data_IF_678613214304
#
_entry.id   IF_678613214304
#
_cell.length_a   1.000
_cell.length_b   1.000
_cell.length_c   1.000
_cell.angle_alpha   90.00
_cell.angle_beta   90.00
_cell.angle_gamma   90.00
#
_symmetry.space_group_name_H-M   'P 1'
#
loop_
_entity.id
_entity.type
_entity.pdbx_description
1 polymer ?
#
# COMPACT_ATOMS: atom_id res chain seq x y z
N UNK A 1 4.58 -7.42 19.00
CA UNK A 1 4.77 -6.04 17.88
C UNK A 1 4.99 -5.33 18.84
N UNK A 2 6.55 -4.78 18.75
CA UNK A 2 6.99 -3.27 19.23
C UNK A 2 7.23 -2.71 18.08
N UNK A 3 6.54 -1.66 17.80
CA UNK A 3 6.79 -1.38 17.20
C UNK A 3 7.89 0.01 17.23
N UNK A 4 8.65 0.02 16.29
CA UNK A 4 9.64 1.29 16.37
C UNK A 4 8.64 2.72 16.85
N UNK A 5 9.00 3.65 17.70
CA UNK A 5 8.07 4.71 17.96
C UNK A 5 7.73 4.62 19.48
N UNK A 6 7.96 5.91 19.78
CA UNK A 6 8.18 6.64 21.04
C UNK A 6 6.89 5.89 21.67
N UNK A 7 6.79 5.11 22.48
CA UNK A 7 5.83 4.22 22.91
C UNK A 7 4.78 4.67 24.03
N UNK A 8 4.53 5.69 24.16
CA UNK A 8 3.40 6.81 24.46
C UNK A 8 2.65 7.60 24.14
N UNK A 9 2.74 7.09 22.67
CA UNK A 9 1.43 7.64 21.78
C UNK A 9 1.07 6.57 21.15
N UNK A 10 1.42 5.04 20.53
CA UNK A 10 0.52 4.62 20.12
C UNK A 10 -0.37 3.70 21.21
N UNK A 11 -1.94 3.68 20.07
CA UNK A 11 -2.91 3.86 20.84
C UNK A 11 -3.31 2.15 19.64
N UNK A 12 -3.53 0.82 19.78
CA UNK A 12 -4.94 -0.20 19.37
C UNK A 12 -5.86 -0.50 19.94
N UNK A 13 -6.66 -0.03 19.29
CA UNK A 13 -8.02 -0.02 19.84
C UNK A 13 -8.80 -1.20 19.24
N UNK A 14 -9.04 -2.45 20.15
CA UNK A 14 -9.76 -3.10 19.49
C UNK A 14 -11.47 -3.40 19.82
N UNK A 15 -12.49 -3.37 18.92
CA UNK A 15 -13.64 -3.49 19.04
C UNK A 15 -14.54 -5.06 19.22
N UNK A 16 -14.99 -5.07 20.34
CA UNK A 16 -15.81 -6.67 20.23
C UNK A 16 -17.41 -6.80 20.59
N UNK A 17 -17.65 -7.31 20.48
CA UNK A 17 -18.96 -7.74 20.77
C UNK A 17 -18.92 -10.10 21.02
N UNK A 18 -19.81 -9.83 22.31
CA UNK A 18 -19.89 -11.20 22.69
C UNK A 18 -18.41 -12.08 22.51
N UNK A 19 -17.20 -11.66 22.60
CA UNK A 19 -16.05 -12.54 22.40
C UNK A 19 -15.80 -12.38 20.73
N UNK A 20 -16.61 -11.56 19.87
CA UNK A 20 -16.34 -11.58 18.44
C UNK A 20 -15.27 -10.50 18.49
N UNK A 21 -14.12 -10.23 17.94
CA UNK A 21 -13.98 -9.19 17.19
C UNK A 21 -13.83 -8.76 15.89
N UNK A 22 -14.92 -7.60 16.14
CA UNK A 22 -15.36 -6.73 14.90
C UNK A 22 -14.26 -5.69 14.69
N UNK A 23 -13.30 -4.96 15.28
CA UNK A 23 -12.48 -4.01 14.36
C UNK A 23 -11.10 -3.77 15.24
N UNK A 24 -10.12 -3.57 14.54
CA UNK A 24 -9.10 -3.45 14.90
C UNK A 24 -8.40 -2.00 14.64
N UNK A 25 -8.16 -1.09 15.51
CA UNK A 25 -7.93 0.32 14.76
C UNK A 25 -6.22 0.99 15.55
N UNK A 26 -5.05 0.70 14.95
CA UNK A 26 -3.69 1.00 15.16
C UNK A 26 -3.68 2.76 15.13
N UNK A 27 -3.95 3.65 16.19
CA UNK A 27 -3.53 4.77 16.22
C UNK A 27 -2.28 5.53 17.25
N UNK A 28 -2.06 6.56 16.36
CA UNK A 28 -1.06 7.43 16.71
C UNK A 28 -1.63 8.96 17.63
N UNK A 29 -2.03 8.79 19.08
CA UNK A 29 -2.34 10.15 19.86
C UNK A 29 -1.38 11.56 19.50
N UNK A 30 -1.36 12.63 18.82
CA UNK A 30 -1.26 13.67 18.69
C UNK A 30 -2.18 15.34 19.04
N UNK A 31 -1.11 16.04 19.96
CA UNK A 31 -1.73 17.42 19.87
C UNK A 31 -2.14 18.23 19.65
N UNK A 32 -1.81 18.03 18.17
CA UNK A 32 -2.69 19.22 17.19
C UNK A 32 -2.95 18.40 15.86
N UNK A 33 -4.04 19.00 15.19
CA UNK A 33 -4.39 18.35 13.46
C UNK A 33 -4.10 19.28 12.87
N UNK A 34 -3.67 18.94 11.88
CA UNK A 34 -2.81 20.40 10.42
C UNK A 34 -3.02 21.50 10.97
N UNK A 35 -1.80 21.53 12.57
CA UNK A 35 -1.67 22.91 12.88
C UNK A 35 -2.60 23.56 14.19
N UNK A 36 -4.10 23.27 13.88
CA UNK A 36 -5.23 23.71 14.95
C UNK A 36 -4.94 22.95 16.23
N UNK A 37 -5.03 23.17 17.63
CA UNK A 37 -4.38 22.55 18.86
C UNK A 37 -5.69 22.03 19.11
N UNK A 38 -5.97 20.77 18.70
CA UNK A 38 -6.88 20.04 19.06
C UNK A 38 -6.28 18.56 19.22
N UNK A 39 -6.79 18.01 20.04
CA UNK A 39 -6.18 16.19 20.29
C UNK A 39 -6.64 15.29 19.38
N UNK A 40 -5.61 14.50 18.49
CA UNK A 40 -5.95 14.20 17.14
C UNK A 40 -6.03 12.19 17.36
N UNK A 41 -6.47 10.99 17.02
CA UNK A 41 -5.68 9.96 17.28
C UNK A 41 -5.84 9.92 15.36
N UNK A 42 -4.51 9.75 14.86
CA UNK A 42 -4.07 9.57 13.90
C UNK A 42 -3.97 7.88 13.25
N UNK A 43 -4.38 7.81 12.01
CA UNK A 43 -3.90 6.01 11.41
C UNK A 43 -2.55 6.16 11.72
N UNK A 44 -2.15 5.03 12.32
CA UNK A 44 -0.61 4.79 12.56
C UNK A 44 -0.06 4.21 11.36
N UNK A 45 0.91 4.73 11.30
CA UNK A 45 1.82 4.10 9.72
C UNK A 45 3.58 3.87 10.10
N UNK A 46 3.19 2.72 9.95
CA UNK A 46 4.78 2.56 9.18
C UNK A 46 5.27 3.07 8.00
N UNK A 47 6.89 3.21 7.99
CA UNK A 47 7.05 4.16 6.86
C UNK A 47 6.91 2.22 5.40
N UNK A 48 6.65 1.58 5.39
CA UNK A 48 6.88 0.24 4.68
C UNK A 48 4.84 0.22 4.28
N UNK A 49 3.95 1.05 4.90
CA UNK A 49 2.80 1.04 4.78
C UNK A 49 2.22 2.20 3.64
N UNK A 50 1.43 1.95 2.47
CA UNK A 50 0.52 2.67 2.26
C UNK A 50 -0.97 2.78 1.86
N UNK A 51 -1.28 2.18 2.92
CA UNK A 51 -2.42 1.43 3.26
C UNK A 51 -3.02 1.51 4.59
N UNK A 52 -3.36 2.10 4.86
CA UNK A 52 -3.98 2.54 6.68
C UNK A 52 -5.43 2.12 6.88
N UNK A 53 -6.65 1.65 5.85
CA UNK A 53 -7.95 1.51 5.93
C UNK A 53 -7.76 0.37 7.67
N UNK A 54 -8.06 0.65 8.45
CA UNK A 54 -8.64 -0.38 10.04
C UNK A 54 -9.36 -1.49 8.80
N UNK A 55 -8.93 -2.61 10.18
CA UNK A 55 -9.28 -3.84 10.16
C UNK A 55 -10.92 -4.16 10.31
N UNK A 56 -11.97 -3.58 9.82
CA UNK A 56 -13.15 -4.01 9.95
C UNK A 56 -14.20 -5.36 9.23
N UNK A 57 -14.91 -6.04 10.48
CA UNK A 57 -15.92 -6.79 9.77
C UNK A 57 -16.84 -6.15 8.56
N UNK A 58 -17.58 -6.58 7.54
CA UNK A 58 -18.00 -6.15 6.64
C UNK A 58 -19.65 -6.37 7.53
N UNK A 59 -19.38 -7.59 8.28
CA UNK A 59 -21.15 -8.16 8.44
C UNK A 59 -21.54 -7.22 9.92
N UNK A 60 -20.88 -6.12 10.19
CA UNK A 60 -20.70 -5.22 11.60
C UNK A 60 -20.12 -3.69 11.35
N UNK A 61 -19.88 -3.52 10.35
CA UNK A 61 -18.73 -2.42 9.87
C UNK A 61 -19.80 -1.03 10.58
N UNK A 62 -20.85 -0.28 10.66
CA UNK A 62 -21.36 0.48 10.90
C UNK A 62 -21.39 0.45 12.23
N UNK A 63 -21.75 -0.33 13.01
CA UNK A 63 -22.03 -0.92 14.61
C UNK A 63 -20.64 -0.67 15.10
N UNK A 64 -19.50 -1.47 14.37
CA UNK A 64 -18.32 -1.38 15.00
C UNK A 64 -17.42 0.55 14.66
N UNK A 65 -18.20 0.67 13.93
CA UNK A 65 -17.29 2.40 13.70
C UNK A 65 -18.35 3.00 14.53
N UNK A 66 -19.70 3.36 14.98
CA UNK A 66 -20.25 3.79 16.28
C UNK A 66 -19.59 3.84 16.97
N UNK A 67 -19.39 2.84 17.38
CA UNK A 67 -18.52 2.02 18.83
C UNK A 67 -17.23 2.82 18.73
N UNK A 68 -16.35 2.87 17.97
CA UNK A 68 -15.29 3.71 17.73
C UNK A 68 -15.30 5.39 17.92
N UNK A 69 -16.08 5.47 17.51
CA UNK A 69 -16.57 6.93 17.46
C UNK A 69 -16.66 7.28 19.01
N UNK A 70 -17.82 6.55 19.62
CA UNK A 70 -18.33 6.49 21.08
C UNK A 70 -17.17 6.95 21.92
N UNK A 71 -16.81 5.64 21.70
CA UNK A 71 -14.68 5.52 22.74
C UNK A 71 -14.75 6.80 22.56
N UNK A 72 -14.12 7.25 21.21
CA UNK A 72 -13.40 8.40 20.86
C UNK A 72 -13.66 9.92 21.82
N UNK A 73 -15.35 9.70 21.92
CA UNK A 73 -15.32 11.21 22.62
C UNK A 73 -14.37 11.39 23.91
N UNK A 74 -14.07 10.23 24.61
CA UNK A 74 -13.23 10.74 25.95
C UNK A 74 -11.45 11.10 25.83
N UNK A 75 -11.34 10.47 23.76
CA UNK A 75 -9.82 10.19 23.77
C UNK A 75 -9.20 11.20 23.14
N UNK A 76 -9.86 12.04 22.14
CA UNK A 76 -9.88 12.78 21.23
C UNK A 76 -10.70 13.62 20.34
N UNK A 77 -10.73 14.84 19.96
CA UNK A 77 -11.56 15.56 19.23
C UNK A 77 -11.46 15.34 17.78
N UNK A 78 -10.85 14.51 17.07
CA UNK A 78 -10.50 14.61 15.92
C UNK A 78 -10.08 12.97 15.51
N UNK A 79 -10.55 11.52 14.89
CA UNK A 79 -9.96 10.97 14.35
C UNK A 79 -9.48 11.11 12.65
N UNK A 80 -8.12 11.00 12.42
CA UNK A 80 -7.51 10.72 11.17
C UNK A 80 -7.45 9.52 10.51
N UNK A 81 -8.51 9.38 9.59
CA UNK A 81 -7.94 8.27 8.63
C UNK A 81 -7.24 8.28 7.42
N UNK A 82 -5.97 7.58 7.18
CA UNK A 82 -5.08 7.98 6.28
C UNK A 82 -5.15 6.70 5.40
N UNK A 83 -4.83 7.35 4.02
CA UNK A 83 -4.44 6.26 2.91
C UNK A 83 -5.49 5.64 2.84
N UNK A 84 -6.94 5.63 2.69
CA UNK A 84 -7.99 5.03 2.39
C UNK A 84 -8.25 4.87 0.95
N UNK A 85 -9.50 3.64 0.40
CA UNK A 85 -10.07 4.11 -0.72
C UNK A 85 -10.86 4.95 -0.81
N UNK A 86 -11.36 5.79 -1.71
CA UNK A 86 -12.06 7.15 -1.67
C UNK A 86 -13.88 6.36 -1.75
N UNK A 87 -13.85 5.41 -2.43
CA UNK A 87 -14.74 4.23 -2.51
C UNK A 87 -14.99 3.36 -1.70
N UNK A 88 -16.22 2.99 -1.89
CA UNK A 88 -16.42 1.30 -1.51
C UNK A 88 -16.55 1.32 -0.38
N UNK A 89 -17.30 -0.26 0.36
CA UNK A 89 -18.28 -0.26 1.43
C UNK A 89 -17.45 0.32 2.94
N UNK A 90 -16.02 0.50 3.04
CA UNK A 90 -15.42 1.13 4.29
C UNK A 90 -16.14 2.66 4.59
N UNK A 91 -15.58 3.01 3.09
CA UNK A 91 -16.36 4.62 2.96
C UNK A 91 -17.43 4.75 3.37
N UNK A 92 -18.28 3.89 2.76
CA UNK A 92 -19.81 4.06 2.70
C UNK A 92 -20.22 4.22 4.28
N UNK A 93 -19.87 2.76 5.05
CA UNK A 93 -20.19 2.70 6.51
C UNK A 93 -19.41 4.03 7.53
N UNK A 94 -18.03 4.30 7.09
CA UNK A 94 -17.78 5.58 7.99
C UNK A 94 -18.97 6.43 7.96
N UNK A 95 -19.44 6.89 6.53
CA UNK A 95 -20.19 8.54 6.30
C UNK A 95 -21.88 7.80 7.07
N UNK A 96 -22.51 7.05 7.42
CA UNK A 96 -23.53 5.99 7.94
C UNK A 96 -23.20 6.03 9.56
N UNK A 97 -21.83 5.95 9.70
CA UNK A 97 -21.38 5.82 11.54
C UNK A 97 -21.32 7.50 12.22
N UNK A 98 -20.72 8.20 11.24
CA UNK A 98 -20.08 9.48 11.92
C UNK A 98 -21.06 10.33 10.96
N UNK A 99 -21.15 11.43 11.81
CA UNK A 99 -21.67 12.52 11.65
C UNK A 99 -21.15 13.64 10.67
N UNK A 100 -20.15 13.73 10.82
CA UNK A 100 -18.89 14.49 10.06
C UNK A 100 -17.74 14.06 9.80
N UNK A 101 -17.39 14.07 8.76
CA UNK A 101 -16.66 13.51 7.77
C UNK A 101 -16.11 14.43 7.51
N UNK A 102 -15.08 14.96 7.07
CA UNK A 102 -14.32 16.29 6.37
C UNK A 102 -12.93 15.33 5.36
N UNK A 103 -13.00 15.24 3.87
CA UNK A 103 -11.95 15.39 3.62
C UNK A 103 -10.27 15.78 3.04
N UNK A 104 -9.48 15.23 3.79
CA UNK A 104 -8.17 15.82 3.76
C UNK A 104 -7.24 15.77 3.26
N UNK A 105 -7.08 15.10 1.94
CA UNK A 105 -6.47 14.60 1.01
C UNK A 105 -7.04 13.89 -0.07
N UNK A 106 -6.98 14.12 -1.52
CA UNK A 106 -7.50 12.72 -2.34
C UNK A 106 -6.36 12.71 -2.98
N UNK A 107 -5.85 11.68 -3.80
CA UNK A 107 -5.04 11.57 -4.94
C UNK A 107 -5.67 9.81 -5.32
N UNK A 108 -5.06 9.81 -6.94
CA UNK A 108 -5.25 8.37 -7.25
C UNK A 108 -3.58 7.18 -7.40
N UNK A 109 -3.79 6.50 -7.62
CA UNK A 109 -2.39 5.49 -7.88
C UNK A 109 -2.94 4.70 -8.52
N UNK A 110 -1.82 3.83 -9.20
CA UNK A 110 -2.15 3.01 -10.53
C UNK A 110 -2.75 1.15 -9.72
N UNK A 111 -3.92 1.30 -10.63
CA UNK A 111 -4.64 0.01 -10.07
C UNK A 111 -4.27 -1.18 -11.08
N UNK A 112 -4.31 -2.38 -11.56
CA UNK A 112 -4.30 -3.28 -12.58
C UNK A 112 -5.67 -4.09 -12.62
N UNK A 113 -6.50 -4.10 -12.79
CA UNK A 113 -7.58 -4.80 -13.21
C UNK A 113 -7.35 -6.18 -14.50
N UNK A 114 -8.00 -7.30 -13.70
CA UNK A 114 -7.90 -8.09 -14.33
C UNK A 114 -8.37 -8.68 -15.92
N UNK A 115 -7.36 -8.42 -16.51
CA UNK A 115 -7.96 -8.49 -18.37
C UNK A 115 -8.59 -10.01 -18.67
N UNK A 116 -8.89 -10.01 -19.89
CA UNK A 116 -9.00 -11.56 -21.03
C UNK A 116 -7.80 -12.11 -20.58
N UNK A 117 -6.53 -11.40 -20.65
CA UNK A 117 -5.50 -11.82 -20.79
C UNK A 117 -4.07 -11.21 -20.07
N UNK A 118 -2.97 -11.42 -19.78
CA UNK A 118 -2.06 -10.73 -20.03
C UNK A 118 -1.77 -10.27 -21.15
N UNK A 119 -1.40 -10.51 -21.79
CA UNK A 119 -1.15 -10.16 -23.27
C UNK A 119 -1.78 -8.87 -23.79
N UNK A 120 -3.05 -9.34 -23.86
CA UNK A 120 -4.01 -8.59 -24.04
C UNK A 120 -3.92 -7.18 -23.44
N UNK A 121 -3.72 -7.08 -21.99
CA UNK A 121 -3.50 -5.83 -21.23
C UNK A 121 -2.17 -5.09 -21.21
N UNK A 122 -1.10 -6.03 -21.50
CA UNK A 122 -0.70 -5.33 -21.80
C UNK A 122 -0.31 -4.63 -23.06
N UNK A 123 -0.74 -5.04 -24.20
CA UNK A 123 -1.19 -4.44 -25.37
C UNK A 123 -1.37 -3.21 -25.42
N UNK A 124 -2.79 -2.89 -24.50
CA UNK A 124 -3.69 -1.96 -24.33
C UNK A 124 -3.04 -1.29 -23.23
N UNK A 125 -2.29 -1.52 -22.40
CA UNK A 125 -1.67 -0.33 -21.10
C UNK A 125 -0.43 0.16 -21.56
N UNK A 126 0.41 -0.49 -21.87
CA UNK A 126 1.87 -0.09 -22.54
C UNK A 126 1.95 0.16 -23.94
N UNK A 127 2.25 1.59 -24.28
CA UNK A 127 2.89 1.74 -25.44
C UNK A 127 3.68 0.83 -26.37
N UNK A 128 3.63 0.71 -27.72
CA UNK A 128 4.54 0.19 -28.31
C UNK A 128 5.82 -0.02 -28.04
N UNK A 129 6.48 1.32 -27.87
CA UNK A 129 8.14 1.47 -27.36
C UNK A 129 8.23 0.41 -26.11
N UNK A 130 7.20 0.70 -25.29
CA UNK A 130 7.79 0.19 -23.73
C UNK A 130 7.68 -1.64 -23.80
N UNK A 131 6.66 -1.94 -24.95
CA UNK A 131 7.22 -3.27 -25.17
C UNK A 131 8.12 -3.88 -25.78
N UNK A 132 8.45 -2.97 -26.82
CA UNK A 132 9.77 -3.46 -27.77
C UNK A 132 10.94 -3.44 -26.47
N UNK A 133 11.00 -2.81 -25.42
CA UNK A 133 12.07 -2.02 -24.91
C UNK A 133 12.06 -3.52 -23.90
N UNK A 134 11.04 -3.85 -23.22
CA UNK A 134 10.51 -5.09 -22.30
C UNK A 134 11.46 -6.05 -23.19
N UNK A 135 11.35 -6.49 -24.37
CA UNK A 135 11.39 -7.92 -25.40
C UNK A 135 12.83 -7.60 -25.70
N UNK A 136 13.52 -6.07 -25.99
CA UNK A 136 14.76 -6.40 -26.47
C UNK A 136 15.59 -6.13 -24.76
N UNK A 137 15.42 -5.51 -23.69
CA UNK A 137 16.23 -5.84 -22.21
C UNK A 137 16.15 -7.23 -21.87
N UNK A 138 14.98 -7.97 -21.97
CA UNK A 138 14.99 -9.66 -21.72
C UNK A 138 16.15 -10.76 -22.79
N UNK A 139 15.87 -10.04 -23.84
CA UNK A 139 17.22 -10.49 -25.09
C UNK A 139 18.53 -10.51 -24.25
N UNK A 140 19.02 -9.26 -24.04
CA UNK A 140 20.25 -8.92 -23.87
C UNK A 140 20.69 -9.22 -22.41
N UNK A 141 19.51 -9.35 -21.25
CA UNK A 141 19.76 -10.19 -20.28
C UNK A 141 20.68 -11.72 -20.93
N UNK A 142 19.31 -12.17 -21.60
CA UNK A 142 19.76 -13.77 -22.28
C UNK A 142 21.17 -13.76 -22.68
N UNK A 143 21.62 -13.00 -23.31
CA UNK A 143 23.04 -13.07 -23.84
C UNK A 143 23.93 -12.67 -22.86
N UNK A 144 23.66 -12.16 -22.08
CA UNK A 144 24.89 -11.97 -20.67
C UNK A 144 24.84 -13.50 -19.59
N UNK A 145 23.72 -14.42 -19.80
CA UNK A 145 23.60 -15.66 -19.29
C UNK A 145 22.14 -16.08 -19.00
N UNK A 146 21.83 -17.48 -18.59
CA UNK A 146 20.86 -17.94 -18.75
C UNK A 146 19.78 -17.45 -17.73
N UNK A 147 19.28 -16.36 -18.36
CA UNK A 147 17.85 -15.89 -17.61
C UNK A 147 16.64 -16.53 -16.84
N UNK A 148 16.77 -16.77 -15.86
CA UNK A 148 15.65 -17.64 -15.22
C UNK A 148 14.18 -16.82 -14.50
N UNK A 149 13.08 -17.49 -15.04
CA UNK A 149 11.87 -16.58 -14.45
C UNK A 149 11.50 -17.44 -12.94
N UNK A 150 11.73 -17.12 -11.68
CA UNK A 150 10.86 -17.93 -10.39
C UNK A 150 10.24 -17.31 -10.19
N UNK A 151 8.70 -18.34 -9.58
CA UNK A 151 7.75 -17.95 -9.32
C UNK A 151 7.95 -18.81 -7.76
N UNK A 152 7.82 -18.02 -7.05
CA UNK A 152 8.37 -18.46 -5.21
C UNK A 152 7.46 -19.30 -4.77
N UNK A 153 7.31 -20.27 -4.53
CA UNK A 153 6.06 -21.24 -4.13
C UNK A 153 6.85 -22.68 -3.27
N UNK A 154 6.37 -23.50 -2.23
CA UNK A 154 6.75 -24.31 -1.39
C UNK A 154 7.77 -23.93 -0.29
N UNK A 155 8.50 -25.25 -0.32
CA UNK A 155 10.03 -25.25 0.55
C UNK A 155 11.10 -24.37 0.56
N UNK A 156 11.27 -23.49 -0.86
CA UNK A 156 12.63 -22.42 -0.79
C UNK A 156 12.00 -21.19 -0.47
N UNK A 157 10.83 -21.22 -0.18
CA UNK A 157 9.98 -19.62 0.08
C UNK A 157 10.72 -18.91 0.97
N UNK A 158 11.37 -19.26 2.06
CA UNK A 158 12.04 -18.83 3.09
C UNK A 158 13.51 -18.52 2.56
N UNK A 159 14.31 -19.12 1.25
CA UNK A 159 15.75 -18.57 0.81
C UNK A 159 15.34 -17.38 -0.22
N UNK A 160 13.70 -17.40 -1.01
CA UNK A 160 13.46 -16.08 -2.11
C UNK A 160 13.39 -15.19 -0.91
N UNK A 161 12.63 -15.23 0.29
CA UNK A 161 11.83 -14.18 1.26
C UNK A 161 14.16 -13.36 1.73
N UNK A 162 15.16 -14.05 2.02
CA UNK A 162 16.20 -13.22 2.69
C UNK A 162 16.67 -13.08 1.31
N UNK A 163 16.64 -13.63 -0.20
CA UNK A 163 17.16 -13.12 -1.31
C UNK A 163 16.58 -11.92 -1.72
N UNK A 164 15.67 -11.26 -0.98
CA UNK A 164 14.73 -10.47 -1.52
C UNK A 164 14.79 -9.28 -0.63
N UNK A 165 15.42 -10.13 0.60
CA UNK A 165 15.64 -8.31 2.25
C UNK A 165 17.26 -8.42 1.67
N UNK A 166 18.11 -9.24 1.36
CA UNK A 166 19.40 -8.67 0.68
C UNK A 166 19.54 -7.75 -0.53
N UNK A 167 18.74 -8.59 -1.45
CA UNK A 167 18.69 -7.26 -2.57
C UNK A 167 18.27 -6.25 -2.22
N UNK A 168 17.10 -6.06 -1.38
CA UNK A 168 16.28 -4.75 -1.25
C UNK A 168 18.13 -3.97 -0.51
N UNK A 169 18.55 -4.06 0.51
CA UNK A 169 19.30 -3.80 1.23
C UNK A 169 20.54 -3.11 0.53
N UNK A 170 20.78 -4.28 -0.21
CA UNK A 170 22.02 -3.47 -1.01
C UNK A 170 22.03 -2.40 -2.34
N UNK A 171 20.97 -2.03 -2.56
CA UNK A 171 20.15 -1.19 -3.84
C UNK A 171 20.03 0.13 -2.63
N UNK A 172 19.78 0.85 -3.65
CA UNK A 172 19.48 2.75 -3.57
C UNK A 172 18.29 2.36 -2.15
N UNK A 173 17.87 1.83 -2.27
CA UNK A 173 16.88 2.30 -0.56
C UNK A 173 17.22 1.92 0.20
N UNK A 174 18.42 0.62 0.46
CA UNK A 174 19.14 0.27 1.45
C UNK A 174 19.77 2.05 2.25
N UNK A 175 20.63 2.38 1.20
CA UNK A 175 21.42 3.38 0.83
C UNK A 175 20.60 4.56 1.90
N UNK A 176 19.29 4.84 1.19
CA UNK A 176 18.31 6.07 1.81
C UNK A 176 17.11 5.35 3.00
N UNK A 177 17.67 4.20 3.83
CA UNK A 177 16.60 3.67 4.48
C UNK A 177 15.74 3.53 4.49
N UNK A 178 15.27 3.56 2.97
CA UNK A 178 14.14 2.89 2.62
C UNK A 178 13.25 1.45 3.05
N UNK A 179 15.01 0.55 3.00
CA UNK A 179 14.58 -0.96 2.63
C UNK A 179 14.22 -1.57 3.97
N UNK A 180 13.60 -2.95 4.32
CA UNK A 180 12.82 -3.57 5.21
C UNK A 180 14.32 -3.66 5.66
N UNK A 181 15.16 -4.14 5.69
CA UNK A 181 16.63 -4.69 5.95
C UNK A 181 17.33 -2.82 6.59
N UNK A 182 17.04 -2.01 6.79
CA UNK A 182 17.40 -1.14 6.98
C UNK A 182 17.55 -0.48 8.64
N UNK A 183 17.13 -1.24 9.38
CA UNK A 183 17.59 -1.69 11.00
C UNK A 183 17.35 -2.93 11.00
N UNK A 184 17.75 -3.75 12.15
CA UNK A 184 17.29 -4.67 12.62
C UNK A 184 15.46 -5.31 13.35
N UNK A 185 14.87 -4.20 13.56
CA UNK A 185 13.87 -3.97 13.99
C UNK A 185 13.05 -3.90 12.73
N UNK A 186 13.02 -3.10 11.58
CA UNK A 186 12.71 -3.28 10.32
C UNK A 186 12.42 -4.71 9.59
N UNK A 187 14.04 -5.46 9.27
CA UNK A 187 14.33 -6.59 9.05
C UNK A 187 13.70 -7.72 9.85
N UNK A 188 13.65 -8.02 11.17
CA UNK A 188 12.96 -8.97 11.81
C UNK A 188 11.49 -8.37 11.57
N UNK A 189 10.57 -7.25 11.38
CA UNK A 189 8.97 -7.39 10.85
C UNK A 189 9.52 -7.85 9.53
N UNK A 190 9.85 -7.41 8.35
CA UNK A 190 10.22 -7.56 7.17
C UNK A 190 9.83 -9.36 7.19
N UNK A 191 10.79 -10.14 7.78
CA UNK A 191 11.22 -11.59 7.31
C UNK A 191 9.33 -12.05 8.82
N UNK A 192 8.83 -11.12 9.10
CA UNK A 192 7.84 -11.77 10.12
C UNK A 192 6.83 -11.52 9.31
N UNK A 193 6.87 -10.64 8.47
CA UNK A 193 5.29 -10.20 7.57
C UNK A 193 5.57 -11.21 6.40
N UNK A 194 6.51 -11.64 5.75
CA UNK A 194 6.61 -12.71 4.63
C UNK A 194 6.32 -13.60 4.82
N UNK A 195 6.98 -14.17 5.91
CA UNK A 195 6.77 -15.57 6.39
C UNK A 195 5.29 -16.09 6.67
N UNK A 196 4.85 -14.88 7.34
CA UNK A 196 3.38 -15.56 7.83
C UNK A 196 2.62 -15.26 6.79
N UNK A 197 2.59 -14.46 6.08
CA UNK A 197 2.14 -13.92 4.48
C UNK A 197 2.07 -15.51 3.43
N UNK A 198 3.18 -16.26 3.77
CA UNK A 198 3.15 -17.14 2.92
C UNK A 198 2.62 -18.38 3.46
N UNK A 199 2.83 -19.37 5.36
CA UNK A 199 2.31 -20.21 6.03
C UNK A 199 0.56 -19.54 5.57
N UNK A 200 0.17 -18.71 5.08
CA UNK A 200 -1.29 -18.12 5.00
C UNK A 200 -1.78 -17.98 3.45
N UNK A 201 -0.89 -18.76 2.82
CA UNK A 201 -0.79 -18.74 1.22
C UNK A 201 -1.73 -17.12 0.67
N UNK A 202 -0.92 -16.69 1.75
CA UNK A 202 -1.26 -14.93 0.54
C UNK A 202 0.24 -14.36 0.01
N UNK A 203 1.24 -14.97 0.14
CA UNK A 203 2.47 -14.57 -0.32
C UNK A 203 2.43 -14.69 -2.51
N UNK A 204 2.95 -13.80 -2.68
CA UNK A 204 3.43 -14.46 -4.41
C UNK A 204 4.66 -13.92 -4.42
N UNK A 205 5.84 -14.45 -4.55
CA UNK A 205 6.93 -13.76 -5.07
C UNK A 205 7.67 -14.17 -6.61
N UNK A 206 7.77 -13.64 -7.15
CA UNK A 206 8.45 -13.19 -8.47
C UNK A 206 9.87 -12.96 -8.48
N UNK A 207 10.89 -13.92 -9.52
CA UNK A 207 11.87 -13.64 -9.65
C UNK A 207 12.67 -13.77 -10.87
N UNK A 208 13.62 -12.52 -11.23
CA UNK A 208 14.69 -12.85 -12.15
C UNK A 208 15.97 -13.25 -11.61
N UNK A 209 16.68 -14.16 -12.40
CA UNK A 209 17.82 -14.40 -11.97
C UNK A 209 18.70 -14.54 -13.29
N UNK A 210 20.04 -14.16 -13.20
CA UNK A 210 21.02 -13.87 -14.58
C UNK A 210 21.89 -15.38 -14.35
N UNK A 211 21.88 -16.44 -14.90
CA UNK A 211 22.97 -17.56 -14.19
C UNK A 211 22.43 -17.88 -12.78
N UNK A 212 23.20 -17.73 -11.97
CA UNK A 212 23.67 -17.62 -10.27
C UNK A 212 22.93 -16.49 -9.35
N UNK A 213 22.86 -15.93 -10.43
CA UNK A 213 22.60 -14.24 -9.47
C UNK A 213 21.50 -13.49 -9.82
N UNK A 214 20.86 -13.28 -8.45
CA UNK A 214 19.62 -12.66 -8.43
C UNK A 214 19.91 -11.39 -8.98
N UNK A 215 18.72 -10.66 -10.01
CA UNK A 215 19.16 -9.71 -10.48
C UNK A 215 17.56 -8.78 -10.09
N UNK A 216 16.27 -9.55 -9.87
CA UNK A 216 15.15 -8.79 -9.44
C UNK A 216 14.61 -9.62 -8.44
N UNK A 217 13.29 -8.86 -7.45
CA UNK A 217 12.65 -9.92 -6.55
C UNK A 217 11.85 -8.89 -6.45
N UNK A 218 10.47 -9.20 -6.72
CA UNK A 218 9.19 -8.74 -6.00
C UNK A 218 8.50 -9.66 -5.50
N UNK A 219 8.17 -8.81 -4.14
CA UNK A 219 6.76 -10.18 -3.34
C UNK A 219 5.18 -8.92 -3.44
N UNK A 220 4.10 -9.63 -3.47
CA UNK A 220 2.47 -9.19 -3.56
C UNK A 220 2.17 -10.06 -2.45
N UNK A 221 1.22 -9.41 -1.91
CA UNK A 221 0.10 -9.89 -0.97
C UNK A 221 -1.35 -9.58 -1.00
N UNK A 222 -1.99 -11.20 -0.99
CA UNK A 222 -3.16 -11.51 -1.50
C UNK A 222 -4.07 -11.39 -0.79
N UNK A 223 -5.08 -10.31 -1.00
CA UNK A 223 -6.02 -10.70 0.39
C UNK A 223 -7.79 -10.29 -0.38
N UNK A 224 -8.52 -11.78 -0.21
CA UNK A 224 -9.61 -11.94 -0.76
C UNK A 224 -9.70 -12.10 -2.44
N UNK A 225 -10.11 -11.15 -3.13
CA UNK A 225 -10.46 -11.03 -4.89
C UNK A 225 -9.07 -10.49 -5.49
N UNK A 226 -8.54 -9.96 -3.87
CA UNK A 226 -6.85 -8.44 -4.36
C UNK A 226 -5.68 -8.80 -4.40
N UNK A 227 -4.80 -7.73 -4.82
CA UNK A 227 -3.63 -8.06 -4.45
C UNK A 227 -3.10 -6.69 -4.82
N UNK A 228 -1.91 -6.60 -3.64
CA UNK A 228 -1.06 -5.36 -2.86
C UNK A 228 0.15 -5.62 -3.28
N UNK A 229 1.17 -4.68 -4.44
CA UNK A 229 2.03 -5.24 -5.27
C UNK A 229 3.15 -4.36 -3.80
N UNK A 230 3.63 -5.15 -3.11
CA UNK A 230 4.38 -5.14 -1.69
C UNK A 230 5.48 -4.20 -1.95
N UNK A 231 6.54 -4.85 -2.02
CA UNK A 231 8.19 -4.97 -2.48
C UNK A 231 8.34 -5.00 -3.91
N UNK A 232 9.24 -4.23 -4.20
CA UNK A 232 10.58 -4.76 -5.51
C UNK A 232 12.01 -4.47 -5.21
N UNK A 233 12.79 -5.41 -5.50
CA UNK A 233 14.11 -5.22 -5.41
C UNK A 233 14.74 -5.64 -6.61
N UNK A 234 16.01 -4.61 -6.63
CA UNK A 234 16.72 -5.04 -8.61
C UNK A 234 18.11 -4.53 -7.51
N UNK A 235 19.05 -5.77 -8.63
CA UNK A 235 20.94 -5.30 -8.70
C UNK A 235 20.73 -4.17 -9.64
N UNK A 236 21.38 -3.03 -9.08
CA UNK A 236 21.50 -2.28 -9.97
C UNK A 236 22.87 -2.15 -10.72
N UNK A 237 23.65 -2.95 -10.85
CA UNK A 237 24.83 -3.85 -11.50
C UNK A 237 24.03 -3.98 -13.11
N UNK A 238 22.68 -4.21 -13.27
CA UNK A 238 22.02 -4.84 -14.21
C UNK A 238 21.12 -3.25 -14.43
N UNK A 239 20.80 -2.24 -14.04
CA UNK A 239 19.94 -0.86 -14.31
C UNK A 239 19.81 -0.45 -15.51
N UNK A 240 21.21 -0.60 -16.56
CA UNK A 240 20.70 -0.78 -18.00
C UNK A 240 19.88 -1.57 -18.68
N UNK A 241 19.40 -2.48 -18.02
CA UNK A 241 18.53 -4.04 -18.77
C UNK A 241 17.18 -3.70 -17.99
N UNK A 242 17.03 -2.43 -16.94
CA UNK A 242 15.54 -2.14 -16.35
C UNK A 242 14.96 -3.85 -15.80
N UNK A 243 15.79 -4.50 -14.93
CA UNK A 243 15.08 -5.49 -13.99
C UNK A 243 13.87 -6.02 -13.17
N UNK A 244 13.92 -4.25 -12.66
CA UNK A 244 13.13 -4.11 -11.83
C UNK A 244 11.33 -4.30 -12.76
N UNK A 245 11.88 -3.03 -13.83
CA UNK A 245 10.67 -2.99 -14.76
C UNK A 245 9.93 -5.07 -15.69
N UNK A 246 11.38 -5.71 -16.10
CA UNK A 246 10.76 -6.83 -16.24
C UNK A 246 9.88 -7.69 -14.99
N UNK A 247 10.73 -7.28 -14.01
CA UNK A 247 9.69 -8.16 -12.83
C UNK A 247 8.60 -8.10 -12.46
N UNK A 248 8.19 -6.26 -13.12
CA UNK A 248 7.04 -5.85 -13.17
C UNK A 248 6.14 -6.59 -14.06
N UNK A 249 6.95 -6.49 -15.52
CA UNK A 249 5.90 -7.39 -16.29
C UNK A 249 5.95 -9.14 -16.22
N UNK A 250 6.38 -9.49 -15.73
CA UNK A 250 6.56 -10.95 -15.38
C UNK A 250 5.36 -10.88 -14.28
N UNK A 251 5.20 -10.27 -13.10
CA UNK A 251 4.06 -9.82 -12.22
C UNK A 251 2.95 -9.83 -12.42
N UNK A 252 2.93 -9.05 -13.74
CA UNK A 252 1.57 -9.12 -14.56
C UNK A 252 0.84 -10.25 -14.78
N UNK A 253 2.03 -10.73 -15.50
CA UNK A 253 1.56 -12.17 -16.13
C UNK A 253 1.03 -13.50 -15.08
N UNK A 254 1.74 -13.26 -14.00
CA UNK A 254 1.83 -14.37 -12.95
C UNK A 254 0.11 -13.84 -12.14
N UNK A 255 0.55 -12.71 -12.04
CA UNK A 255 -1.01 -12.10 -11.73
C UNK A 255 -2.68 -12.42 -12.52
N UNK A 256 -2.62 -12.48 -13.62
CA UNK A 256 -3.51 -12.78 -14.92
C UNK A 256 -3.34 -14.50 -14.48
N UNK A 257 -3.01 -14.90 -14.06
CA UNK A 257 -2.67 -16.58 -13.74
C UNK A 257 -3.55 -17.03 -12.17
N UNK A 258 -3.42 -16.04 -11.74
CA UNK A 258 -4.09 -16.32 -10.46
C UNK A 258 -5.66 -16.70 -10.29
N UNK A 259 -6.36 -17.95 -9.96
CA UNK A 259 -7.78 -18.13 -10.29
C UNK A 259 -8.86 -16.65 -9.52
N UNK A 260 -8.44 -16.40 -8.23
CA UNK A 260 -9.12 -15.90 -7.83
C UNK A 260 -8.93 -14.64 -7.11
N UNK A 261 -8.02 -14.05 -7.96
CA UNK A 261 -7.43 -12.60 -8.10
C UNK A 261 -7.99 -11.82 -9.13
N UNK A 262 -8.94 -10.92 -8.94
CA UNK A 262 -9.44 -9.53 -9.54
C UNK A 262 -8.63 -8.40 -10.08
N UNK A 263 -7.96 -7.82 -8.97
CA UNK A 263 -7.45 -6.99 -8.93
C UNK A 263 -5.97 -6.85 -8.40
N UNK A 264 -5.04 -5.98 -8.64
CA UNK A 264 -3.85 -5.60 -7.84
C UNK A 264 -3.70 -3.98 -7.64
N UNK A 265 -3.44 -3.87 -6.85
CA UNK A 265 -3.11 -2.31 -6.11
C UNK A 265 -1.67 -2.01 -6.18
N UNK A 266 -1.39 -0.95 -7.01
CA UNK A 266 0.48 -0.89 -6.92
C UNK A 266 0.76 -0.63 -5.69
N UNK A 267 0.34 -0.40 -4.48
CA UNK A 267 1.22 0.14 -3.18
C UNK A 267 1.94 0.97 -3.05
N UNK A 268 1.65 1.90 -4.20
CA UNK A 268 2.81 3.15 -4.25
C UNK A 268 2.93 4.58 -4.53
N UNK A 269 3.57 5.56 -4.53
CA UNK A 269 2.91 7.11 -4.23
C UNK A 269 2.41 7.15 -5.58
N UNK A 270 1.71 8.24 -5.60
CA UNK A 270 0.98 8.37 -7.21
C UNK A 270 1.62 8.72 -8.41
N UNK A 271 2.61 9.04 -8.63
CA UNK A 271 3.96 9.59 -9.22
C UNK A 271 4.99 8.28 -9.80
N UNK A 272 5.02 7.43 -9.44
CA UNK A 272 5.41 5.96 -9.74
C UNK A 272 5.57 5.80 -11.07
N UNK A 273 6.70 6.32 -11.63
CA UNK A 273 6.54 6.19 -13.04
C UNK A 273 6.99 4.69 -13.70
N UNK A 274 7.31 3.67 -13.21
CA UNK A 274 7.37 2.54 -13.38
C UNK A 274 5.95 1.75 -13.41
N UNK A 275 5.39 1.96 -12.77
CA UNK A 275 4.00 1.28 -12.35
C UNK A 275 2.54 1.76 -13.67
N UNK A 276 2.89 3.72 -13.28
CA UNK A 276 2.12 4.36 -14.10
C UNK A 276 2.13 4.21 -15.60
N UNK A 277 3.30 3.97 -16.32
CA UNK A 277 2.89 3.56 -17.76
C UNK A 277 2.89 2.42 -17.58
N UNK A 278 2.93 1.38 -16.93
CA UNK A 278 2.63 -0.12 -17.07
C UNK A 278 0.98 -0.36 -16.74
N UNK A 279 0.39 0.33 -15.85
CA UNK A 279 -0.97 -0.02 -15.24
C UNK A 279 -1.79 1.07 -16.10
N UNK A 280 -3.19 0.77 -16.88
CA UNK A 280 -3.89 1.59 -17.02
C UNK A 280 -4.94 2.50 -16.30
N UNK A 281 -5.27 1.24 -14.92
CA UNK A 281 -6.41 1.63 -14.10
C UNK A 281 -5.72 2.24 -13.20
N UNK A 282 -6.84 2.78 -12.48
CA UNK A 282 -6.35 4.12 -11.26
C UNK A 282 -7.69 3.60 -10.33
N UNK A 283 -7.30 3.46 -8.30
CA UNK A 283 -7.61 3.74 -7.41
C UNK A 283 -7.76 5.10 -7.05
N UNK A 284 -9.02 5.29 -7.01
CA UNK A 284 -9.22 6.60 -6.20
C UNK A 284 -8.74 6.54 -4.37
N UNK A 285 -7.64 7.40 -3.94
CA UNK A 285 -7.48 6.99 -2.45
C UNK A 285 -7.35 8.63 -1.95
N UNK A 286 -8.17 8.50 -0.57
CA UNK A 286 -8.58 9.44 0.26
C UNK A 286 -7.69 9.26 1.67
N UNK A 287 -7.00 10.61 2.68
CA UNK A 287 -7.36 10.72 4.11
C UNK A 287 -8.83 11.41 4.06
N UNK A 288 -9.39 11.18 5.45
CA UNK A 288 -10.47 11.78 6.18
C UNK A 288 -9.69 11.98 7.59
N UNK A 289 -10.68 12.72 8.03
CA UNK A 289 -10.78 13.75 9.73
C UNK A 289 -12.47 13.02 9.72
N UNK A 290 -12.63 12.53 11.03
CA UNK A 290 -13.87 12.79 11.63
C UNK A 290 -13.87 13.23 12.89
N UNK A 291 -14.89 14.63 13.04
CA UNK A 291 -15.09 15.14 14.02
C UNK A 291 -15.97 14.05 15.06
N UNK A 292 -15.28 14.25 16.59
CA UNK A 292 -15.60 13.47 17.56
C UNK A 292 -16.47 15.25 18.33
N UNK A 293 -17.98 14.51 18.88
CA UNK A 293 -18.60 15.48 19.53
C UNK A 293 -18.98 16.54 18.59
N UNK A 294 -19.35 17.70 19.76
CA UNK A 294 -19.61 19.51 19.14
C UNK A 294 -17.83 19.68 18.69
N UNK A 295 -16.99 19.87 19.57
CA UNK A 295 -15.81 20.55 19.75
C UNK A 295 -15.17 20.00 18.46
N UNK A 296 -15.09 18.67 18.09
CA UNK A 296 -14.33 18.18 16.20
C UNK A 296 -15.07 18.49 15.30
N UNK A 297 -16.08 18.73 15.79
CA UNK A 297 -16.79 18.74 14.67
C UNK A 297 -16.84 20.70 14.01
N UNK A 298 -16.64 21.49 15.32
CA UNK A 298 -15.80 22.83 14.89
C UNK A 298 -15.33 23.01 14.82
N UNK A 299 -14.16 22.47 15.17
CA UNK A 299 -12.67 22.45 14.57
C UNK A 299 -12.69 22.44 12.95
N UNK A 300 -13.53 21.07 12.51
CA UNK A 300 -13.25 20.48 11.24
C UNK A 300 -13.82 21.63 10.08
N UNK A 301 -14.81 22.20 10.77
CA UNK A 301 -15.58 23.30 9.88
C UNK A 301 -14.54 24.32 9.64
N UNK A 302 -13.71 24.33 10.07
CA UNK A 302 -12.63 25.68 10.20
C UNK A 302 -11.96 25.58 9.10
N UNK A 303 -10.99 23.86 9.80
CA UNK A 303 -10.45 23.67 9.01
C UNK A 303 -10.96 23.59 7.57
N UNK A 304 -12.22 23.29 7.28
CA UNK A 304 -12.76 23.24 5.73
C UNK A 304 -12.73 24.73 5.15
N UNK A 305 -13.00 25.77 5.82
CA UNK A 305 -13.21 26.76 5.85
C UNK A 305 -12.16 27.06 4.87
N UNK A 306 -11.05 27.41 5.70
CA UNK A 306 -10.06 27.55 5.56
C UNK A 306 -9.24 27.43 4.34
N UNK A 307 -9.17 25.62 3.80
CA UNK A 307 -8.97 24.93 2.51
C UNK A 307 -10.04 25.54 1.80
N UNK A 308 -11.32 25.51 2.23
CA UNK A 308 -12.20 26.21 0.90
C UNK A 308 -11.52 27.70 0.58
N UNK A 309 -11.07 28.43 0.51
CA UNK A 309 -10.76 29.62 0.67
C UNK A 309 -9.32 29.76 -0.43
N UNK A 310 -8.16 28.25 0.56
CA UNK A 310 -7.02 28.32 -0.16
C UNK A 310 -7.48 28.32 -1.69
N UNK A 311 -8.52 27.09 -1.50
CA UNK A 311 -8.70 26.25 -3.22
C UNK A 311 -9.22 27.45 -4.54
N UNK A 312 -9.99 28.66 -3.51
CA UNK A 312 -10.37 29.67 -4.70
C UNK A 312 -9.40 30.60 -5.37
N UNK A 313 -8.31 30.73 -4.65
CA UNK A 313 -6.97 31.52 -4.58
C UNK A 313 -5.97 30.89 -5.92
N UNK A 314 -6.05 29.51 -6.18
CA UNK A 314 -4.64 29.11 -7.31
C UNK A 314 -5.65 28.88 -8.50
N UNK A 315 -4.85 29.47 -9.74
CA UNK A 315 -5.94 29.18 -10.64
C UNK A 315 -5.43 27.48 -11.07
N UNK A 316 -6.02 26.95 -12.28
CA UNK A 316 -6.27 25.72 -12.61
C UNK A 316 -5.19 25.41 -13.27
N UNK A 317 -4.33 24.22 -13.10
CA UNK A 317 -3.13 24.29 -14.07
C UNK A 317 -3.96 23.41 -14.55
N UNK A 318 -4.11 23.53 -16.05
CA UNK A 318 -4.59 22.23 -17.20
C UNK A 318 -3.61 21.07 -16.79
N UNK A 319 -3.93 19.97 -16.77
CA UNK A 319 -3.45 18.64 -16.97
C UNK A 319 -3.05 18.66 -18.53
N UNK A 320 -1.46 18.37 -18.58
CA UNK A 320 0.11 18.36 -19.26
C UNK A 320 -0.33 16.66 -19.68
#
# INVERSE_FOLDING_TARGET
MRAQGEGEQFRCISIWDEGRLLGLFPFERRRRFKGLPVTTLTSWRHSAYLLCTPLVRADAAIECLRALVRWAVSEASVLELLYMPANGPFDDALRAAAPTVVRTARFSRALLVKGASADAYMEEAMSGQLRRQLRRNERRLREQGMLTLSVGSGADIGDEIERFLELEASGWKGREGGALAASPANLEFGRTVLREAHRRGRLQMVGLDCGDQPIARRCSLLAADGSYAFKTAYDEAFAAHSPGVLAEALSLREFHRLPNVQWMDSYTEPDNPTVNRMWKDRRAMQSVAVGIGAWGAFWLSVYASIRGTARRGEPVRPAA
#
